data_IF_261048924138
#
_entry.id   IF_261048924138
#
_cell.length_a   1.000
_cell.length_b   1.000
_cell.length_c   1.000
_cell.angle_alpha   90.00
_cell.angle_beta   90.00
_cell.angle_gamma   90.00
#
_symmetry.space_group_name_H-M   'P 1'
#
loop_
_entity.id
_entity.type
_entity.pdbx_description
1 polymer ?
#
# COMPACT_ATOMS: atom_id res chain seq x y z
N UNK A 1 3.42 -52.87 24.96
CA UNK A 1 3.25 -51.57 25.47
C UNK A 1 3.02 -50.74 24.13
N UNK A 2 2.09 -50.46 23.70
CA UNK A 2 1.83 -49.27 22.78
C UNK A 2 2.69 -47.63 23.20
N UNK A 3 3.62 -48.10 21.97
CA UNK A 3 3.76 -46.47 21.29
C UNK A 3 3.02 -45.99 20.28
N UNK A 4 2.50 -44.65 20.81
CA UNK A 4 2.10 -43.60 20.24
C UNK A 4 3.38 -42.37 19.42
N UNK A 5 3.10 -42.18 18.48
CA UNK A 5 3.60 -41.53 17.41
C UNK A 5 3.02 -40.60 17.29
N UNK A 6 3.52 -39.45 18.03
CA UNK A 6 2.88 -38.41 17.89
C UNK A 6 3.45 -37.26 16.48
N UNK A 7 2.50 -37.45 15.47
CA UNK A 7 2.76 -36.89 14.31
C UNK A 7 2.35 -35.63 14.62
N UNK A 8 3.12 -34.75 14.99
CA UNK A 8 3.09 -33.17 14.78
C UNK A 8 3.20 -32.97 13.12
N UNK A 9 1.93 -32.39 12.81
CA UNK A 9 1.45 -32.02 11.54
C UNK A 9 2.08 -30.34 11.46
N UNK A 10 2.93 -30.42 11.38
CA UNK A 10 3.47 -28.63 11.12
C UNK A 10 2.78 -28.01 9.71
N UNK A 11 1.57 -27.62 9.91
CA UNK A 11 1.05 -27.04 9.01
C UNK A 11 1.77 -26.43 8.39
N UNK A 12 2.97 -26.12 7.34
CA UNK A 12 3.33 -25.06 6.87
C UNK A 12 2.22 -24.15 5.94
N UNK A 13 1.81 -22.76 6.97
CA UNK A 13 0.98 -21.86 6.29
C UNK A 13 1.63 -21.60 4.80
N UNK A 14 0.67 -21.53 3.62
CA UNK A 14 1.46 -20.96 2.75
C UNK A 14 1.85 -19.43 2.83
N UNK A 15 3.16 -19.36 3.31
CA UNK A 15 3.90 -18.02 2.67
C UNK A 15 3.53 -18.23 1.52
N UNK A 16 2.87 -16.75 1.41
CA UNK A 16 1.90 -16.39 0.06
C UNK A 16 3.59 -15.92 -0.28
N UNK A 17 4.26 -16.53 -1.24
CA UNK A 17 5.26 -16.09 -2.23
C UNK A 17 5.16 -14.78 -2.21
N UNK A 18 5.30 -13.45 -2.13
CA UNK A 18 5.70 -12.77 -2.51
C UNK A 18 5.95 -12.52 -3.68
N UNK A 19 5.12 -12.42 -4.44
CA UNK A 19 4.81 -11.85 -5.65
C UNK A 19 6.20 -11.31 -6.57
N UNK A 20 6.95 -10.97 -7.17
CA UNK A 20 8.06 -10.59 -7.49
C UNK A 20 7.50 -8.69 -7.62
N UNK A 21 8.14 -8.51 -5.87
CA UNK A 21 8.11 -7.43 -5.57
C UNK A 21 7.26 -5.91 -6.39
N UNK A 22 5.57 -6.04 -6.19
CA UNK A 22 4.81 -5.43 -7.03
C UNK A 22 5.10 -4.02 -7.51
N UNK A 23 5.19 -3.57 -8.80
CA UNK A 23 5.29 -2.03 -9.45
C UNK A 23 4.73 -1.25 -8.34
N UNK A 24 3.56 -1.34 -7.29
CA UNK A 24 3.49 -0.28 -6.47
C UNK A 24 4.04 -0.29 -5.75
N UNK A 25 4.80 -1.29 -4.84
CA UNK A 25 6.13 -1.51 -3.71
C UNK A 25 7.49 -0.79 -4.21
N UNK A 26 7.25 -1.20 -5.76
CA UNK A 26 8.74 -0.69 -6.07
C UNK A 26 8.61 1.25 -6.39
N UNK A 27 7.54 1.44 -7.00
CA UNK A 27 7.29 2.70 -7.10
C UNK A 27 7.25 3.34 -5.70
N UNK A 28 6.36 3.20 -4.64
CA UNK A 28 6.46 3.45 -3.60
C UNK A 28 8.01 3.98 -3.03
N UNK A 29 8.89 3.14 -3.16
CA UNK A 29 9.89 2.76 -2.68
C UNK A 29 11.18 4.11 -2.64
N UNK A 30 11.00 3.75 -4.52
CA UNK A 30 12.04 4.67 -5.03
C UNK A 30 10.86 6.52 -4.71
N UNK A 31 10.06 6.43 -4.99
CA UNK A 31 9.30 8.07 -4.74
C UNK A 31 10.09 8.42 -2.86
N UNK A 32 10.05 7.30 -2.68
CA UNK A 32 10.16 8.01 -0.64
C UNK A 32 11.74 8.01 -0.68
N UNK A 33 12.38 7.30 -1.21
CA UNK A 33 13.77 7.42 -1.00
C UNK A 33 13.87 8.87 -1.56
N UNK A 34 13.47 9.13 -2.50
CA UNK A 34 14.27 10.45 -3.72
C UNK A 34 13.39 11.78 -2.64
N UNK A 35 11.98 12.14 -2.01
CA UNK A 35 12.09 12.56 -1.20
C UNK A 35 12.45 12.79 0.03
N UNK A 36 13.06 12.02 0.57
CA UNK A 36 13.89 11.56 1.58
C UNK A 36 14.81 12.27 1.54
N UNK A 37 15.80 11.93 0.81
CA UNK A 37 17.18 12.84 0.69
C UNK A 37 17.13 13.87 -0.27
N UNK A 38 15.81 14.54 0.25
CA UNK A 38 15.44 15.90 -0.40
C UNK A 38 14.96 16.52 1.09
N UNK A 39 14.32 16.12 1.90
CA UNK A 39 13.52 16.27 2.95
C UNK A 39 14.28 17.58 3.89
N UNK A 40 15.54 17.03 4.76
CA UNK A 40 16.11 17.67 5.73
C UNK A 40 17.66 17.73 5.86
N UNK A 41 18.71 18.48 6.18
CA UNK A 41 20.08 18.54 6.18
C UNK A 41 20.16 17.23 7.25
N UNK A 42 21.13 16.77 7.22
CA UNK A 42 21.61 15.35 7.70
C UNK A 42 21.19 15.04 9.71
N UNK A 43 21.29 16.21 9.62
CA UNK A 43 21.24 16.63 11.19
C UNK A 43 20.17 16.99 12.14
N UNK A 44 18.99 17.04 10.51
CA UNK A 44 17.07 17.25 11.43
C UNK A 44 16.58 15.84 11.10
N UNK A 45 15.32 15.58 12.14
CA UNK A 45 14.46 14.82 12.03
C UNK A 45 14.05 14.92 10.97
N UNK A 46 13.73 13.51 9.82
CA UNK A 46 12.64 13.75 8.90
C UNK A 46 11.97 12.63 9.24
N UNK A 47 10.27 12.39 8.66
CA UNK A 47 9.49 11.74 8.73
C UNK A 47 8.74 11.79 7.06
N UNK A 48 8.41 10.53 6.94
CA UNK A 48 7.36 10.50 5.65
C UNK A 48 6.26 9.76 5.59
N UNK A 49 5.48 9.79 5.01
CA UNK A 49 4.49 8.57 4.67
C UNK A 49 4.72 8.57 2.95
N UNK A 50 5.75 7.43 2.70
CA UNK A 50 5.47 7.57 1.20
C UNK A 50 4.63 6.58 0.88
N UNK A 51 3.76 5.96 1.36
CA UNK A 51 2.22 5.50 1.05
C UNK A 51 1.47 6.76 0.64
N UNK A 52 1.06 7.11 1.96
CA UNK A 52 0.39 8.36 1.17
C UNK A 52 0.61 9.66 0.47
N UNK A 53 1.65 9.98 -0.07
CA UNK A 53 2.23 10.89 -0.96
C UNK A 53 1.73 9.88 -2.17
N UNK A 54 1.97 8.54 -2.14
CA UNK A 54 1.79 7.88 -3.45
C UNK A 54 0.04 7.87 -3.77
N UNK A 55 -0.08 7.61 -2.68
CA UNK A 55 -2.16 7.24 -2.90
C UNK A 55 -2.16 8.43 -3.68
N UNK A 56 -2.19 9.94 -2.58
CA UNK A 56 -2.46 11.15 -3.46
C UNK A 56 -1.89 11.26 -4.61
N UNK A 57 -1.42 11.35 -5.19
CA UNK A 57 -0.90 11.84 -6.03
C UNK A 57 -1.54 10.97 -6.91
N UNK A 58 -1.58 10.26 -6.95
CA UNK A 58 -2.23 9.07 -7.88
C UNK A 58 -3.44 8.93 -8.52
N UNK A 59 -4.68 9.72 -7.43
CA UNK A 59 -5.48 10.05 -7.64
C UNK A 59 -5.42 11.68 -8.82
N UNK A 60 -3.92 12.23 -8.69
CA UNK A 60 -4.22 13.35 -9.14
C UNK A 60 -4.02 12.76 -10.67
N UNK A 61 -2.71 11.90 -10.90
CA UNK A 61 -2.14 11.29 -12.04
C UNK A 61 -3.04 10.67 -12.58
N UNK A 62 -4.50 10.30 -12.64
CA UNK A 62 -5.73 9.70 -12.70
C UNK A 62 -6.30 10.49 -13.89
N UNK A 63 -6.63 12.09 -13.29
CA UNK A 63 -7.05 12.99 -13.79
C UNK A 63 -6.20 14.10 -14.61
N UNK A 64 -4.86 13.74 -14.59
CA UNK A 64 -3.74 14.38 -15.37
C UNK A 64 -3.52 13.95 -16.88
N UNK A 65 -3.26 15.13 -17.79
CA UNK A 65 -3.03 14.51 -19.28
C UNK A 65 -1.98 15.10 -19.73
N UNK A 66 -1.35 15.09 -21.21
CA UNK A 66 -0.12 15.30 -22.12
C UNK A 66 1.34 15.52 -21.24
N UNK A 67 1.40 16.82 -21.50
CA UNK A 67 2.66 16.67 -20.45
C UNK A 67 2.81 16.38 -18.98
N UNK A 68 1.73 16.99 -18.32
CA UNK A 68 1.64 17.02 -16.99
C UNK A 68 1.57 15.22 -16.56
N UNK A 69 0.57 14.77 -16.94
CA UNK A 69 0.58 13.02 -16.90
C UNK A 69 1.99 12.55 -17.02
N UNK A 70 2.86 12.76 -18.04
CA UNK A 70 3.70 12.40 -18.36
C UNK A 70 5.27 12.75 -17.78
N UNK A 71 5.06 13.74 -16.51
CA UNK A 71 5.92 14.45 -15.96
C UNK A 71 5.65 13.42 -14.37
N UNK A 72 4.37 13.63 -14.27
CA UNK A 72 4.01 12.77 -13.02
C UNK A 72 4.50 11.73 -13.13
N UNK A 73 3.97 10.64 -14.03
CA UNK A 73 4.44 9.18 -14.51
C UNK A 73 5.56 9.22 -14.47
N UNK A 74 6.43 9.84 -14.52
CA UNK A 74 7.82 9.87 -14.60
C UNK A 74 8.80 10.26 -13.24
N UNK A 75 8.52 11.46 -12.48
CA UNK A 75 8.22 11.32 -10.93
C UNK A 75 7.98 10.23 -9.81
N UNK A 76 6.54 9.79 -10.30
CA UNK A 76 5.74 8.95 -8.99
C UNK A 76 6.63 7.30 -9.88
N UNK A 77 7.30 7.40 -10.56
CA UNK A 77 8.42 5.96 -11.08
C UNK A 77 7.13 4.83 -11.38
N UNK A 78 6.08 5.34 -12.39
CA UNK A 78 5.26 4.42 -12.66
C UNK A 78 5.17 4.36 -14.25
N UNK A 79 5.38 2.65 -14.56
CA UNK A 79 5.69 2.20 -15.95
C UNK A 79 4.26 2.80 -16.88
N UNK A 80 4.59 2.87 -18.14
CA UNK A 80 3.75 3.27 -19.05
C UNK A 80 2.23 2.94 -19.27
N UNK A 81 2.19 1.36 -18.42
CA UNK A 81 1.08 0.75 -18.47
C UNK A 81 0.30 1.21 -17.35
N UNK A 82 -0.66 1.80 -17.71
CA UNK A 82 -1.55 2.31 -16.43
C UNK A 82 -2.40 1.08 -16.00
N UNK A 83 -2.78 0.09 -16.68
CA UNK A 83 -4.26 -1.05 -16.12
C UNK A 83 -2.95 -1.57 -15.37
N UNK A 84 -1.63 -1.97 -15.25
CA UNK A 84 -0.61 -2.00 -14.44
C UNK A 84 -1.04 -1.67 -12.93
N UNK A 85 -0.44 -0.08 -13.70
CA UNK A 85 -0.58 0.55 -12.26
C UNK A 85 -1.70 0.28 -11.20
N UNK A 86 -2.95 0.67 -11.88
CA UNK A 86 -3.98 0.93 -10.94
C UNK A 86 -4.26 -0.47 -10.49
N UNK A 87 -3.86 -1.98 -11.16
CA UNK A 87 -3.96 -3.01 -10.49
C UNK A 87 -2.31 -3.22 -9.47
N UNK A 88 -1.93 -2.79 -9.43
CA UNK A 88 -0.55 -3.42 -8.55
C UNK A 88 -1.02 -2.67 -7.29
N UNK A 89 -1.79 -1.42 -7.36
CA UNK A 89 -1.77 -0.62 -6.23
C UNK A 89 -3.59 -1.02 -5.28
N UNK A 90 -4.15 -1.39 -6.64
CA UNK A 90 -5.07 -2.25 -5.61
C UNK A 90 -4.64 -3.36 -5.01
N UNK A 91 -3.91 -4.27 -5.52
CA UNK A 91 -3.49 -5.52 -5.31
C UNK A 91 -2.87 -5.36 -3.51
N UNK A 92 -1.71 -4.00 -3.53
CA UNK A 92 -0.79 -3.85 -2.71
C UNK A 92 -2.31 -3.48 -1.31
N UNK A 93 -3.18 -2.20 -1.60
CA UNK A 93 -4.36 -2.13 -0.63
C UNK A 93 -4.40 -3.72 0.02
N UNK A 94 -5.16 -4.56 -1.14
CA UNK A 94 -5.33 -5.98 -0.21
C UNK A 94 -4.67 -6.87 0.86
N UNK A 95 -3.79 -6.33 0.29
CA UNK A 95 -2.08 -7.40 0.82
C UNK A 95 -2.25 -6.25 2.21
N UNK A 96 -2.51 -5.25 2.81
CA UNK A 96 -2.51 -4.51 3.73
C UNK A 96 -3.47 -4.44 4.28
N UNK A 97 -4.57 -4.66 4.02
CA UNK A 97 -6.16 -5.18 5.03
C UNK A 97 -5.90 -6.64 5.44
N UNK A 98 -5.24 -7.25 4.66
CA UNK A 98 -5.18 -8.84 4.85
C UNK A 98 -4.16 -8.86 6.22
N UNK A 99 -2.61 -7.96 5.91
CA UNK A 99 -2.14 -7.95 7.14
C UNK A 99 -2.58 -7.77 8.47
N UNK A 100 -3.27 -6.45 8.12
CA UNK A 100 -4.26 -5.99 9.51
C UNK A 100 -4.96 -7.18 10.03
N UNK A 101 -5.75 -7.83 9.43
CA UNK A 101 -6.46 -8.72 9.83
C UNK A 101 -6.12 -10.14 10.38
N UNK A 102 -5.44 -10.17 9.66
CA UNK A 102 -4.53 -11.47 10.34
C UNK A 102 -3.34 -11.20 11.56
N UNK A 103 -3.05 -9.85 11.67
CA UNK A 103 -2.87 -9.33 12.97
C UNK A 103 -3.34 -9.40 14.13
N UNK A 104 -5.09 -9.32 13.96
CA UNK A 104 -6.03 -9.18 14.85
C UNK A 104 -6.10 -10.68 15.37
N UNK A 105 -6.26 -11.75 14.32
CA UNK A 105 -6.24 -13.35 14.40
C UNK A 105 -5.06 -13.74 15.41
N UNK A 106 -4.28 -13.20 14.74
CA UNK A 106 -2.87 -13.75 15.70
C UNK A 106 -2.53 -13.27 17.23
N UNK A 107 -3.26 -11.86 17.03
CA UNK A 107 -3.33 -11.58 18.80
C UNK A 107 -4.25 -12.08 19.48
N UNK A 108 -5.17 -12.48 19.13
CA UNK A 108 -5.98 -14.06 19.81
C UNK A 108 -5.92 -15.14 19.85
N UNK A 109 -5.18 -15.50 18.99
CA UNK A 109 -4.26 -17.08 19.25
C UNK A 109 -3.11 -16.47 20.14
N UNK A 110 -2.36 -15.44 20.61
CA UNK A 110 -1.35 -15.89 21.02
C UNK A 110 -1.48 -15.34 22.50
N UNK A 111 -2.73 -15.14 23.05
CA UNK A 111 -2.61 -15.03 24.55
C UNK A 111 -3.15 -16.73 24.52
N UNK A 112 -3.21 -17.28 23.88
CA UNK A 112 -3.57 -19.10 25.08
C UNK A 112 -1.96 -18.93 25.02
N UNK A 113 -0.61 -18.20 24.76
CA UNK A 113 0.97 -18.37 24.80
C UNK A 113 1.29 -17.33 26.08
N UNK A 114 0.51 -16.66 26.34
CA UNK A 114 0.52 -15.52 27.15
C UNK A 114 1.15 -14.50 26.74
N UNK A 115 1.02 -14.07 25.45
CA UNK A 115 1.87 -12.61 25.14
C UNK A 115 0.80 -12.21 24.68
N UNK A 116 0.96 -10.52 24.80
CA UNK A 116 0.03 -9.74 24.62
C UNK A 116 0.42 -8.44 23.77
N UNK A 117 0.63 -8.93 22.50
CA UNK A 117 0.64 -7.79 21.66
C UNK A 117 -0.96 -6.76 21.23
N UNK A 118 -0.05 -6.05 20.45
CA UNK A 118 -1.49 -5.24 20.44
C UNK A 118 -1.63 -5.44 18.28
N UNK A 119 -2.99 -5.48 17.98
CA UNK A 119 -2.95 -5.63 16.66
C UNK A 119 -2.59 -4.09 15.35
N UNK A 120 -1.79 -4.68 14.42
CA UNK A 120 -1.07 -3.64 13.46
C UNK A 120 -3.02 -2.95 13.19
N UNK A 121 -2.91 -1.54 13.21
CA UNK A 121 -4.02 -0.56 12.66
C UNK A 121 -3.20 -0.01 11.78
N UNK A 122 -4.03 -0.10 10.39
CA UNK A 122 -3.72 1.40 9.62
C UNK A 122 -4.41 1.37 9.34
N UNK A 123 -4.73 2.83 9.15
CA UNK A 123 -5.87 4.12 8.29
C UNK A 123 -5.92 4.68 7.73
N UNK A 124 -6.26 4.48 6.45
CA UNK A 124 -5.67 5.41 5.28
C UNK A 124 -6.81 6.39 4.45
N UNK A 125 -6.92 7.65 4.66
CA UNK A 125 -8.41 8.04 4.10
C UNK A 125 -7.55 8.84 3.08
N UNK A 126 -8.50 9.15 1.78
CA UNK A 126 -8.34 9.98 0.48
C UNK A 126 -9.83 10.42 0.24
N UNK A 127 -9.31 12.05 0.46
CA UNK A 127 -10.16 12.53 -0.42
C UNK A 127 -10.19 13.51 -1.06
N UNK A 128 -11.20 14.08 -2.36
CA UNK A 128 -11.22 15.36 -3.37
C UNK A 128 -11.93 15.92 -2.55
N UNK A 129 -11.49 17.31 -3.36
CA UNK A 129 -11.99 18.89 -2.50
C UNK A 129 -11.90 19.70 -4.04
N UNK A 130 -12.55 20.08 -4.58
CA UNK A 130 -13.18 21.36 -5.50
C UNK A 130 -13.88 22.63 -4.98
N UNK A 131 -13.29 23.15 -6.31
CA UNK A 131 -14.63 24.49 -5.73
C UNK A 131 -15.93 24.52 -6.05
N UNK A 132 -17.04 24.87 -5.24
CA UNK A 132 -18.21 24.87 -5.77
C UNK A 132 -18.73 25.33 -7.20
N UNK A 133 -19.46 24.41 -7.86
CA UNK A 133 -19.94 24.83 -9.29
C UNK A 133 -18.76 24.04 -9.96
N UNK A 134 -17.60 23.35 -9.71
CA UNK A 134 -16.95 22.69 -10.82
C UNK A 134 -17.32 21.37 -10.82
N UNK A 135 -17.27 21.26 -12.18
CA UNK A 135 -18.11 19.98 -12.20
C UNK A 135 -16.79 18.94 -13.15
N UNK A 136 -16.39 17.53 -11.97
CA UNK A 136 -15.61 16.50 -12.17
C UNK A 136 -16.26 15.97 -13.46
N UNK A 137 -15.34 14.97 -14.38
CA UNK A 137 -15.73 14.36 -14.82
C UNK A 137 -16.23 13.11 -14.94
N UNK A 138 -16.90 12.55 -14.75
CA UNK A 138 -17.60 11.07 -14.44
C UNK A 138 -16.55 9.85 -14.75
N UNK A 139 -16.05 10.33 -15.69
CA UNK A 139 -14.92 8.30 -15.71
C UNK A 139 -13.82 8.81 -14.83
N UNK A 140 -13.65 10.54 -14.07
CA UNK A 140 -12.57 10.68 -13.57
C UNK A 140 -13.16 10.38 -11.93
N UNK A 141 -14.21 10.83 -11.52
CA UNK A 141 -14.59 10.25 -10.14
C UNK A 141 -15.21 8.64 -10.46
N UNK A 142 -15.53 8.43 -10.87
CA UNK A 142 -15.58 6.16 -11.03
C UNK A 142 -14.02 5.83 -11.10
N UNK A 143 -13.08 6.42 -11.78
CA UNK A 143 -11.70 5.98 -11.44
C UNK A 143 -11.33 5.81 -9.88
N UNK A 144 -11.05 6.98 -9.37
CA UNK A 144 -10.91 7.45 -7.91
C UNK A 144 -11.55 6.65 -6.98
N UNK A 145 -13.00 6.30 -7.16
CA UNK A 145 -13.66 5.94 -6.28
C UNK A 145 -13.26 4.10 -5.71
N UNK A 146 -13.02 3.86 -6.92
CA UNK A 146 -12.69 2.38 -6.31
C UNK A 146 -11.05 2.02 -6.34
N UNK A 147 -9.86 3.33 -6.52
CA UNK A 147 -8.94 3.52 -5.82
C UNK A 147 -8.53 3.80 -4.59
#
# INVERSE_FOLDING_TARGET
>A
MKSWVVASLLSAAPVLAAEPTSTAAKAINALGIDLLRKAEPPDANALLSRYSIQSALAMAYAGADGVTREEMRKVLHFPKDDAEVHRSFAALRTALDEIVQGSATNVVQMKQWGLTNDPIILNVANRLFGQSGYDFRAPFLALVKDN
#
